data_IF_431751592103
#
_entry.id   IF_431751592103
#
_cell.length_a   1.000
_cell.length_b   1.000
_cell.length_c   1.000
_cell.angle_alpha   90.00
_cell.angle_beta   90.00
_cell.angle_gamma   90.00
#
_symmetry.space_group_name_H-M   'P 1'
#
loop_
_entity.id
_entity.type
_entity.pdbx_description
1 polymer ?
#
# COMPACT_ATOMS: atom_id res chain seq x y z
N UNK A 1 -2.28 11.93 6.90
CA UNK A 1 -0.84 13.07 6.19
C UNK A 1 0.52 12.40 6.82
N UNK A 2 1.36 12.11 6.10
CA UNK A 2 2.75 11.42 6.38
C UNK A 2 3.34 13.16 6.87
N UNK A 3 4.65 12.21 7.47
CA UNK A 3 5.37 13.07 7.46
C UNK A 3 6.38 14.33 6.19
N UNK A 4 6.63 15.33 6.48
CA UNK A 4 6.98 15.93 5.31
C UNK A 4 9.04 15.92 5.51
N UNK A 5 9.27 16.00 6.38
CA UNK A 5 10.89 15.47 6.53
C UNK A 5 11.14 14.58 7.73
N UNK A 6 12.00 13.88 7.55
CA UNK A 6 12.64 13.20 9.00
C UNK A 6 11.53 12.25 9.27
N UNK A 7 11.39 11.56 8.13
CA UNK A 7 10.94 9.99 7.93
C UNK A 7 11.52 9.32 7.99
N UNK A 8 12.10 7.96 9.24
CA UNK A 8 13.10 6.99 8.99
C UNK A 8 12.17 6.00 8.46
N UNK A 9 12.75 5.59 7.35
CA UNK A 9 12.77 4.49 6.24
C UNK A 9 13.42 3.38 6.48
N UNK A 10 12.82 2.05 6.27
CA UNK A 10 13.68 0.78 6.24
C UNK A 10 13.40 0.13 5.16
N UNK A 11 14.88 -0.49 4.65
CA UNK A 11 15.09 -1.49 3.77
C UNK A 11 15.22 -2.84 3.59
N UNK A 12 14.39 -4.25 4.51
CA UNK A 12 15.38 -4.76 5.02
C UNK A 12 16.13 -5.77 4.21
N UNK A 13 16.07 -5.34 2.79
CA UNK A 13 16.44 -6.55 1.78
C UNK A 13 18.09 -6.21 1.48
N UNK A 14 18.78 -6.10 2.45
CA UNK A 14 20.23 -4.97 2.67
C UNK A 14 21.13 -6.04 2.11
N UNK A 15 21.32 -7.24 1.60
CA UNK A 15 21.88 -8.17 0.81
C UNK A 15 21.55 -8.04 -0.60
N UNK A 16 20.95 -7.41 -0.86
CA UNK A 16 20.13 -6.75 -2.86
C UNK A 16 21.02 -5.81 -3.16
N UNK A 17 22.12 -5.87 -4.12
CA UNK A 17 22.80 -4.53 -4.29
C UNK A 17 21.67 -3.67 -5.11
N UNK A 18 20.79 -3.74 -5.68
CA UNK A 18 20.00 -2.73 -6.15
C UNK A 18 19.32 -1.66 -4.89
N UNK A 19 19.56 -2.30 -3.33
CA UNK A 19 18.80 -1.75 -2.29
C UNK A 19 19.87 -0.72 -1.85
N UNK A 20 21.04 -1.74 -1.45
CA UNK A 20 22.34 -1.35 -1.45
C UNK A 20 22.79 0.01 -2.07
N UNK A 21 22.46 0.64 -3.62
CA UNK A 21 22.04 1.76 -4.19
C UNK A 21 21.46 2.51 -4.01
N UNK A 22 20.08 1.81 -3.41
CA UNK A 22 18.82 2.88 -3.26
C UNK A 22 19.50 3.38 -2.03
N UNK A 23 19.53 2.43 -1.24
CA UNK A 23 19.95 3.84 0.35
C UNK A 23 21.22 4.65 0.31
N UNK A 24 21.94 4.34 -0.63
CA UNK A 24 23.24 5.42 -1.32
C UNK A 24 22.47 6.78 -1.84
N UNK A 25 21.51 6.20 -2.47
CA UNK A 25 20.58 7.44 -3.22
C UNK A 25 20.09 8.39 -2.15
N UNK A 26 19.04 7.30 -1.36
CA UNK A 26 18.26 8.06 -0.74
C UNK A 26 18.97 8.83 0.15
N UNK A 27 19.93 8.65 1.30
CA UNK A 27 20.66 9.31 2.09
C UNK A 27 21.44 10.50 1.39
N UNK A 28 21.25 10.38 0.02
CA UNK A 28 22.04 11.82 -1.15
C UNK A 28 20.61 13.03 -1.29
N UNK A 29 19.60 12.42 -1.00
CA UNK A 29 18.00 12.83 -0.72
C UNK A 29 17.96 13.43 0.52
N UNK A 30 18.67 13.46 1.18
CA UNK A 30 18.18 13.46 2.84
C UNK A 30 17.13 12.92 3.86
N UNK A 31 17.01 11.43 2.78
CA UNK A 31 16.13 10.57 3.22
C UNK A 31 16.91 10.02 4.65
N UNK A 32 15.78 9.98 6.00
CA UNK A 32 16.73 8.77 6.86
C UNK A 32 16.78 8.00 6.65
N UNK A 33 17.60 6.80 5.96
CA UNK A 33 17.07 5.47 6.06
C UNK A 33 17.73 4.71 7.27
N UNK A 34 17.19 3.80 8.22
CA UNK A 34 17.79 3.18 8.90
C UNK A 34 18.10 1.99 8.81
N UNK A 35 18.59 1.54 10.12
CA UNK A 35 19.17 -0.07 9.46
C UNK A 35 18.09 -0.73 10.59
N UNK A 36 17.40 -1.72 10.08
CA UNK A 36 17.24 -2.80 11.39
C UNK A 36 18.13 -3.52 12.22
N UNK A 37 19.04 -3.77 11.85
CA UNK A 37 20.58 -4.27 12.86
C UNK A 37 20.69 -3.51 13.70
N UNK A 38 20.25 -1.83 14.07
CA UNK A 38 20.51 -1.16 14.80
C UNK A 38 19.35 -1.25 15.89
N UNK A 39 18.13 -1.89 15.79
CA UNK A 39 16.78 -2.04 16.92
C UNK A 39 17.13 -3.12 17.07
N UNK A 40 18.03 -4.32 17.47
CA UNK A 40 17.93 -5.54 18.06
C UNK A 40 18.16 -5.32 19.33
N UNK A 41 18.52 -4.43 20.00
CA UNK A 41 17.82 -4.04 21.56
C UNK A 41 16.38 -4.14 22.24
N UNK A 42 15.43 -3.71 20.92
CA UNK A 42 14.25 -3.97 20.83
C UNK A 42 13.47 -4.99 20.70
N UNK A 43 14.01 -6.33 20.64
CA UNK A 43 13.36 -7.34 19.83
C UNK A 43 12.58 -7.94 20.59
N UNK A 44 12.90 -7.79 21.83
CA UNK A 44 11.57 -8.44 23.00
C UNK A 44 10.38 -7.63 22.73
N UNK A 45 10.37 -6.37 22.83
CA UNK A 45 9.20 -5.38 22.73
C UNK A 45 8.55 -5.62 21.44
N UNK A 46 9.22 -6.31 20.50
CA UNK A 46 8.61 -6.31 19.39
C UNK A 46 8.47 -7.85 18.94
N UNK A 47 9.05 -8.98 19.75
CA UNK A 47 8.26 -10.12 20.32
C UNK A 47 6.63 -10.20 21.06
N UNK A 48 6.83 -9.17 21.93
CA UNK A 48 5.38 -8.58 23.05
C UNK A 48 4.46 -8.63 21.60
N UNK A 49 4.83 -7.57 20.82
CA UNK A 49 3.56 -6.92 20.01
C UNK A 49 3.22 -8.14 18.73
N UNK A 50 3.89 -8.43 18.56
CA UNK A 50 3.80 -9.74 17.26
C UNK A 50 2.32 -10.99 18.18
N UNK A 51 3.38 -11.28 19.38
CA UNK A 51 2.43 -12.46 19.98
C UNK A 51 0.95 -12.13 20.10
N UNK A 52 0.57 -11.08 20.68
CA UNK A 52 -0.49 -10.02 21.00
C UNK A 52 -1.29 -10.15 19.69
N UNK A 53 -0.83 -10.36 18.19
CA UNK A 53 -1.81 -10.39 17.01
C UNK A 53 -2.36 -11.39 17.09
N UNK A 54 -3.66 -11.64 16.57
CA UNK A 54 -4.87 -12.63 16.56
C UNK A 54 -3.97 -13.59 15.68
N UNK A 55 -3.12 -13.83 14.47
CA UNK A 55 -2.80 -14.35 13.53
C UNK A 55 -1.95 -15.53 14.60
N UNK A 56 -0.90 -15.28 15.16
CA UNK A 56 0.06 -15.88 16.11
C UNK A 56 -0.61 -16.58 17.27
N UNK A 57 -2.37 -16.22 17.36
CA UNK A 57 -2.52 -17.02 18.60
C UNK A 57 -2.15 -18.64 18.98
N UNK A 58 -1.66 -19.00 19.51
CA UNK A 58 -1.55 -19.97 20.24
C UNK A 58 -0.15 -21.00 19.93
N UNK A 59 1.01 -19.57 18.93
CA UNK A 59 2.10 -19.87 18.48
C UNK A 59 2.94 -20.17 19.51
N UNK A 60 4.02 -21.57 19.60
CA UNK A 60 5.16 -21.36 20.92
C UNK A 60 5.94 -20.52 20.54
N UNK A 61 6.88 -19.77 21.41
CA UNK A 61 7.64 -19.00 21.62
C UNK A 61 8.58 -19.17 20.64
N UNK A 62 9.17 -20.18 20.35
CA UNK A 62 10.17 -20.25 19.56
C UNK A 62 9.90 -20.01 17.89
N UNK A 63 8.51 -20.10 17.64
CA UNK A 63 8.33 -19.75 16.23
C UNK A 63 7.71 -18.17 16.08
N UNK A 64 7.53 -17.71 16.99
CA UNK A 64 7.14 -16.36 16.74
C UNK A 64 9.13 -15.89 16.93
N UNK A 65 9.57 -16.15 17.49
CA UNK A 65 11.18 -15.44 17.66
C UNK A 65 11.73 -16.25 15.92
N UNK A 66 11.40 -17.13 15.87
CA UNK A 66 11.80 -17.63 14.04
C UNK A 66 11.25 -16.52 13.16
N UNK A 67 9.82 -16.48 13.46
CA UNK A 67 9.52 -15.40 12.36
C UNK A 67 9.69 -14.07 12.39
N UNK A 68 10.80 -13.54 13.85
CA UNK A 68 10.44 -12.28 14.03
C UNK A 68 12.04 -12.02 13.77
N UNK A 69 13.20 -13.07 13.18
CA UNK A 69 14.39 -13.00 12.82
C UNK A 69 14.41 -12.67 11.55
N UNK A 70 13.33 -12.65 11.02
CA UNK A 70 13.12 -12.60 9.31
C UNK A 70 13.36 -10.92 9.23
N UNK A 71 14.38 -10.55 8.47
CA UNK A 71 14.13 -8.82 8.41
C UNK A 71 12.82 -8.40 7.91
N UNK A 72 12.31 -8.72 7.09
CA UNK A 72 11.10 -8.20 6.67
C UNK A 72 10.46 -8.11 7.90
N UNK A 73 9.70 -9.49 8.80
CA UNK A 73 9.23 -9.19 9.61
C UNK A 73 9.49 -8.41 11.02
N UNK A 74 10.35 -8.35 11.23
CA UNK A 74 11.22 -7.46 12.07
C UNK A 74 11.17 -5.63 11.76
N UNK A 75 11.20 -5.64 10.50
CA UNK A 75 11.10 -4.01 9.90
C UNK A 75 9.50 -4.03 9.81
N UNK A 76 8.93 -4.51 9.46
CA UNK A 76 7.50 -4.70 10.23
C UNK A 76 6.67 -4.22 10.70
N UNK A 77 7.80 -4.85 12.24
CA UNK A 77 7.31 -4.60 14.05
C UNK A 77 7.97 -3.59 14.21
N UNK A 78 9.06 -3.26 13.62
CA UNK A 78 9.68 -1.98 14.13
C UNK A 78 9.07 -0.98 13.40
N UNK A 79 8.09 -0.60 12.47
CA UNK A 79 7.28 0.39 11.72
C UNK A 79 5.91 0.34 12.93
N UNK A 80 5.56 -0.81 12.83
CA UNK A 80 4.10 -1.16 14.11
C UNK A 80 3.97 -0.63 15.16
N UNK A 81 5.64 -0.17 15.80
CA UNK A 81 5.75 0.28 16.89
C UNK A 81 6.42 1.57 16.92
N UNK A 82 6.48 1.88 16.03
CA UNK A 82 6.71 3.83 16.23
C UNK A 82 8.16 3.80 15.58
N UNK A 83 9.27 2.86 15.24
CA UNK A 83 10.49 2.76 15.32
C UNK A 83 10.85 3.25 14.42
N UNK A 84 10.22 2.83 12.92
CA UNK A 84 10.35 3.37 11.39
C UNK A 84 8.67 4.18 11.24
N UNK A 85 9.04 4.91 9.89
CA UNK A 85 7.73 5.40 9.69
C UNK A 85 7.51 4.87 8.34
N UNK A 86 8.02 4.11 7.62
CA UNK A 86 7.65 3.19 6.62
C UNK A 86 8.95 2.35 6.10
N UNK A 87 8.22 0.98 5.23
CA UNK A 87 9.48 0.04 4.85
C UNK A 87 8.94 0.01 3.41
N UNK A 88 10.31 -0.24 2.94
CA UNK A 88 10.21 -0.66 1.47
C UNK A 88 10.72 -1.55 0.98
N UNK A 89 9.95 -2.67 1.02
CA UNK A 89 10.47 -3.91 0.27
C UNK A 89 9.97 -4.78 -1.15
N UNK A 90 10.26 -5.39 -1.59
CA UNK A 90 10.05 -6.48 -2.82
C UNK A 90 11.20 -6.77 -4.22
N UNK A 91 12.07 -6.24 -3.76
CA UNK A 91 13.22 -6.40 -4.44
C UNK A 91 13.45 -7.40 -4.47
N UNK A 92 13.78 -8.81 -3.44
CA UNK A 92 13.86 -10.09 -3.09
C UNK A 92 13.12 -10.67 -2.73
N UNK A 93 12.64 -10.49 -2.18
CA UNK A 93 11.08 -10.84 -1.74
C UNK A 93 9.57 -10.51 -2.48
N UNK A 94 9.04 -11.85 -2.88
CA UNK A 94 7.67 -11.91 -3.64
C UNK A 94 6.79 -11.03 -2.99
N UNK A 95 6.02 -9.95 -3.81
CA UNK A 95 5.32 -8.68 -3.79
C UNK A 95 4.22 -9.44 -2.36
N UNK A 96 3.54 -10.59 -2.93
CA UNK A 96 2.54 -11.35 -2.15
C UNK A 96 2.69 -11.97 -0.20
N UNK A 97 4.14 -11.97 -0.17
CA UNK A 97 4.66 -12.31 1.02
C UNK A 97 4.86 -10.88 1.58
N UNK A 98 5.61 -9.50 1.67
CA UNK A 98 5.09 -8.18 1.15
C UNK A 98 4.24 -7.82 1.76
N UNK A 99 2.89 -7.46 0.91
CA UNK A 99 1.51 -7.61 1.48
C UNK A 99 1.03 -8.03 2.45
N UNK A 100 1.14 -9.71 2.37
CA UNK A 100 0.75 -10.22 3.42
C UNK A 100 0.98 -10.22 5.20
N UNK A 101 2.62 -9.66 4.91
CA UNK A 101 2.98 -9.29 6.64
C UNK A 101 3.02 -8.12 6.68
N UNK A 102 2.67 -7.21 5.43
CA UNK A 102 2.48 -5.75 6.30
C UNK A 102 0.94 -5.90 6.66
N UNK A 103 -0.02 -6.21 6.15
CA UNK A 103 -1.53 -6.80 6.81
C UNK A 103 -1.72 -7.56 8.16
N UNK A 104 -0.53 -8.68 8.26
CA UNK A 104 -0.82 -9.45 9.71
C UNK A 104 -0.20 -8.36 10.88
N UNK A 105 1.10 -7.35 10.74
CA UNK A 105 2.02 -6.99 11.23
C UNK A 105 1.65 -5.25 11.92
N UNK A 106 1.25 -4.74 10.36
CA UNK A 106 1.04 -3.08 10.36
C UNK A 106 -0.71 -3.21 10.63
N UNK A 107 -1.25 -3.91 9.83
CA UNK A 107 -2.87 -4.16 9.81
C UNK A 107 -3.03 -2.66 8.20
N UNK A 108 -4.44 -2.31 8.10
CA UNK A 108 -4.90 -1.79 7.25
C UNK A 108 -5.50 -0.46 7.88
N UNK A 109 -5.80 0.37 7.06
CA UNK A 109 -6.26 1.58 7.76
C UNK A 109 -7.77 1.51 8.37
N UNK A 110 -8.31 1.65 9.45
CA UNK A 110 -9.42 1.03 9.95
C UNK A 110 -10.72 1.32 9.46
N UNK A 111 -10.63 2.61 8.46
CA UNK A 111 -12.03 2.39 7.78
C UNK A 111 -11.57 1.75 6.41
N UNK A 112 -10.27 0.96 5.79
CA UNK A 112 -10.45 0.39 4.64
C UNK A 112 -10.76 -1.10 4.80
N UNK A 113 -11.11 -1.70 4.04
CA UNK A 113 -11.58 -2.83 4.17
C UNK A 113 -10.35 -4.02 2.80
N UNK A 114 -10.03 -3.71 2.43
CA UNK A 114 -8.71 -4.22 1.23
C UNK A 114 -7.12 -3.42 1.31
N UNK A 115 -6.50 -3.75 0.25
CA UNK A 115 -5.08 -3.19 0.49
C UNK A 115 -5.42 -2.97 -0.88
N UNK A 116 -5.16 -2.26 -1.92
CA UNK A 116 -5.15 -1.86 -3.62
C UNK A 116 -3.68 -1.21 -3.84
N UNK A 117 -3.29 -1.38 -5.27
CA UNK A 117 -2.46 -0.86 -5.66
C UNK A 117 -2.60 0.48 -6.35
N UNK A 118 -1.65 1.94 -6.74
CA UNK A 118 -1.95 2.54 -7.58
C UNK A 118 -0.48 2.71 -8.64
N UNK A 119 -0.62 2.99 -9.85
CA UNK A 119 0.57 3.18 -10.71
C UNK A 119 0.21 4.74 -10.97
N UNK A 120 0.86 5.60 -10.78
CA UNK A 120 1.20 7.03 -10.99
C UNK A 120 2.33 7.40 -12.22
N UNK A 121 1.16 7.74 -13.48
CA UNK A 121 1.50 7.04 -14.89
C UNK A 121 1.79 8.87 -15.33
N UNK A 122 3.23 9.12 -15.39
CA UNK A 122 3.27 10.35 -16.35
C UNK A 122 3.14 10.28 -18.16
N UNK A 123 2.56 11.30 -18.42
CA UNK A 123 2.10 11.52 -20.17
C UNK A 123 4.14 11.19 -20.93
N UNK A 124 4.24 11.29 -21.64
CA UNK A 124 5.52 11.46 -22.71
C UNK A 124 6.13 12.51 -23.00
N UNK A 125 4.90 13.10 -23.04
CA UNK A 125 5.11 14.78 -22.98
C UNK A 125 5.75 15.73 -21.25
N UNK A 126 4.74 14.80 -20.30
CA UNK A 126 5.27 15.74 -19.24
C UNK A 126 4.44 16.59 -18.52
N UNK A 127 3.34 16.60 -19.23
CA UNK A 127 2.69 17.61 -19.07
C UNK A 127 1.41 16.87 -18.54
N UNK A 128 1.17 16.00 -18.40
CA UNK A 128 -0.27 15.19 -17.71
C UNK A 128 0.05 13.82 -16.94
N UNK A 129 0.00 13.73 -16.08
CA UNK A 129 -0.28 12.49 -14.93
C UNK A 129 -1.59 11.65 -14.73
N UNK A 130 -1.69 10.82 -14.63
CA UNK A 130 -2.66 9.55 -14.32
C UNK A 130 -2.19 9.32 -13.30
N UNK A 131 -3.68 8.43 -12.27
CA UNK A 131 -3.43 7.54 -11.38
C UNK A 131 -4.11 6.64 -11.99
N UNK A 132 -3.27 5.63 -12.22
CA UNK A 132 -3.99 3.42 -13.06
C UNK A 132 -4.50 3.30 -11.28
N UNK A 133 -5.87 3.05 -11.29
CA UNK A 133 -6.29 2.34 -9.72
C UNK A 133 -6.29 0.63 -10.08
N UNK A 134 -5.42 0.29 -8.68
CA UNK A 134 -5.27 -1.06 -9.01
C UNK A 134 -4.85 -1.87 -10.09
N UNK A 135 -3.78 -1.95 -10.58
CA UNK A 135 -3.22 -2.89 -11.44
C UNK A 135 -2.18 -3.67 -10.82
N UNK A 136 -1.96 -4.37 -9.78
CA UNK A 136 -1.68 -5.50 -9.02
C UNK A 136 -1.46 -6.14 -8.00
N UNK A 137 -3.07 -5.56 -7.01
CA UNK A 137 -3.21 -6.48 -5.93
C UNK A 137 -4.63 -7.34 -6.21
N UNK A 138 -5.46 -6.86 -6.66
CA UNK A 138 -6.84 -7.16 -6.36
C UNK A 138 -7.42 -7.59 -8.04
N UNK A 139 -7.19 -8.98 -8.00
CA UNK A 139 -7.39 -9.41 -9.85
C UNK A 139 -8.86 -8.90 -10.24
N UNK A 140 -9.71 -9.28 -9.84
CA UNK A 140 -11.32 -9.09 -9.93
C UNK A 140 -11.70 -8.56 -8.70
N UNK A 141 -12.07 -6.98 -8.65
CA UNK A 141 -12.45 -6.51 -7.54
C UNK A 141 -14.33 -6.46 -8.27
N UNK A 142 -15.16 -6.52 -6.98
CA UNK A 142 -16.57 -6.30 -6.82
C UNK A 142 -16.73 -4.49 -7.10
N UNK A 143 -18.01 -4.44 -7.29
CA UNK A 143 -18.28 -3.19 -7.19
C UNK A 143 -18.36 -2.13 -5.91
N UNK A 144 -18.56 -2.80 -4.16
CA UNK A 144 -17.81 -2.16 -3.96
C UNK A 144 -16.49 -1.77 -3.29
N UNK A 145 -15.50 -2.72 -3.70
CA UNK A 145 -13.97 -2.49 -3.67
C UNK A 145 -13.76 -1.73 -5.04
N UNK A 146 -14.28 -1.68 -6.32
CA UNK A 146 -14.12 -0.82 -7.41
C UNK A 146 -14.43 0.72 -6.69
N UNK A 147 -15.43 0.87 -6.07
CA UNK A 147 -15.33 2.42 -5.33
C UNK A 147 -14.39 2.85 -4.63
N UNK A 148 -14.66 1.71 -3.45
CA UNK A 148 -12.85 2.29 -2.75
C UNK A 148 -11.74 1.97 -3.01
N UNK A 149 -11.34 1.60 -4.24
CA UNK A 149 -10.21 1.45 -5.19
C UNK A 149 -10.10 3.01 -5.88
N UNK A 150 -11.30 3.70 -5.88
CA UNK A 150 -11.39 4.59 -7.13
C UNK A 150 -11.38 5.92 -5.69
N UNK A 151 -11.53 5.88 -4.72
CA UNK A 151 -11.88 6.81 -3.63
C UNK A 151 -10.23 6.89 -3.15
N UNK A 152 -9.98 5.75 -3.16
CA UNK A 152 -8.07 6.08 -2.39
C UNK A 152 -7.25 6.64 -3.75
N UNK A 153 -7.30 6.20 -4.77
CA UNK A 153 -6.75 6.44 -5.88
C UNK A 153 -7.07 8.37 -6.41
N UNK A 154 -8.17 8.56 -5.85
CA UNK A 154 -8.44 10.14 -6.04
C UNK A 154 -8.03 11.13 -5.18
N UNK A 155 -7.89 10.81 -3.69
CA UNK A 155 -7.13 10.90 -2.47
C UNK A 155 -5.54 10.90 -2.74
N UNK A 156 -5.02 10.02 -3.67
CA UNK A 156 -3.11 10.01 -3.47
C UNK A 156 -3.68 10.77 -4.81
N UNK A 157 -3.80 11.10 -6.05
CA UNK A 157 -3.47 11.80 -6.99
C UNK A 157 -3.62 13.24 -6.83
N UNK A 158 -4.87 13.20 -6.18
CA UNK A 158 -4.78 14.90 -5.35
C UNK A 158 -3.25 15.17 -4.22
N UNK A 159 -2.56 14.49 -3.98
CA UNK A 159 -1.60 14.09 -2.85
C UNK A 159 -0.47 14.67 -3.77
N UNK A 160 -0.40 13.82 -5.12
CA UNK A 160 0.86 14.16 -5.32
C UNK A 160 0.69 15.11 -6.70
N UNK A 161 -0.44 15.21 -7.26
CA UNK A 161 -0.46 16.03 -8.29
C UNK A 161 -0.55 18.09 -7.93
N UNK A 162 -1.57 17.57 -6.72
CA UNK A 162 -2.08 19.10 -6.03
C UNK A 162 -3.77 19.71 -6.92
N UNK A 163 -3.98 18.65 -8.04
CA UNK A 163 -5.56 18.97 -8.59
C UNK A 163 -6.20 18.38 -8.32
N UNK A 164 -7.82 18.81 -8.72
CA UNK A 164 -8.98 17.63 -8.26
C UNK A 164 -9.06 16.83 -9.04
N UNK A 165 -9.05 15.68 -8.49
CA UNK A 165 -9.47 14.41 -9.16
C UNK A 165 -10.19 14.27 -9.81
N UNK A 166 -10.53 13.86 -11.24
CA UNK A 166 -11.53 13.43 -12.11
C UNK A 166 -11.48 11.45 -12.12
N UNK A 167 -12.75 11.35 -11.70
CA UNK A 167 -12.35 9.87 -11.80
C UNK A 167 -13.39 9.33 -12.76
N UNK A 168 -12.50 7.90 -14.04
CA UNK A 168 -13.09 7.68 -15.01
C UNK A 168 -13.48 5.85 -14.83
N UNK A 169 -14.39 5.37 -14.45
CA UNK A 169 -15.17 4.04 -14.18
C UNK A 169 -14.70 3.35 -15.61
N UNK A 170 -13.78 2.36 -15.69
CA UNK A 170 -13.40 2.29 -17.49
C UNK A 170 -14.27 0.38 -17.85
N UNK A 171 -14.81 0.59 -18.56
CA UNK A 171 -15.54 -0.31 -19.20
C UNK A 171 -15.47 -0.68 -20.51
N UNK A 172 -15.49 -1.64 -21.13
CA UNK A 172 -15.29 -2.23 -22.41
C UNK A 172 -17.01 -2.16 -22.65
N UNK A 173 -17.85 -1.59 -22.18
CA UNK A 173 -19.39 -0.61 -22.90
C UNK A 173 -18.81 0.95 -22.64
N UNK A 174 -20.29 1.85 -22.93
CA UNK A 174 -20.09 2.80 -23.08
C UNK A 174 -21.33 3.09 -22.78
N UNK A 175 -21.87 3.92 -21.41
CA UNK A 175 -23.51 4.50 -21.36
C UNK A 175 -24.36 3.10 -21.54
N UNK A 176 -24.19 2.29 -21.87
CA UNK A 176 -25.70 1.08 -21.41
C UNK A 176 -25.18 0.22 -23.32
N UNK A 177 -23.90 0.44 -23.62
CA UNK A 177 -24.08 0.00 -25.32
C UNK A 177 -24.10 -1.68 -24.97
N UNK A 178 -23.83 -1.98 -23.71
CA UNK A 178 -23.66 -3.67 -23.81
C UNK A 178 -24.84 -4.10 -21.93
N UNK A 179 -25.13 -5.33 -22.31
CA UNK A 179 -25.95 -5.54 -20.87
C UNK A 179 -24.40 -6.96 -21.02
N UNK A 180 -23.85 -6.78 -19.55
CA UNK A 180 -23.11 -8.03 -19.31
C UNK A 180 -22.69 -7.76 -18.09
N UNK A 181 -22.92 -8.90 -17.15
CA UNK A 181 -22.67 -8.88 -15.41
C UNK A 181 -21.11 -8.07 -15.25
N UNK A 182 -20.27 -7.95 -16.08
CA UNK A 182 -18.97 -7.10 -15.52
C UNK A 182 -19.27 -6.04 -15.75
N UNK A 183 -20.18 -5.03 -16.83
CA UNK A 183 -20.84 -3.87 -17.13
C UNK A 183 -21.92 -3.58 -15.87
N UNK A 184 -22.22 -3.95 -15.40
CA UNK A 184 -23.17 -3.99 -14.56
C UNK A 184 -22.55 -3.92 -13.19
N UNK A 185 -21.51 -4.33 -13.13
CA UNK A 185 -20.46 -4.30 -11.74
C UNK A 185 -19.93 -2.92 -11.91
N UNK A 186 -19.63 -2.71 -12.82
CA UNK A 186 -18.92 -1.00 -13.14
C UNK A 186 -19.72 0.01 -12.57
N UNK A 187 -21.31 -0.35 -13.22
CA UNK A 187 -22.42 0.77 -12.87
C UNK A 187 -22.89 1.04 -11.94
N UNK A 188 -23.13 -0.27 -10.50
CA UNK A 188 -22.47 -0.60 -9.14
C UNK A 188 -22.10 0.58 -8.84
N UNK A 189 -20.67 -0.13 -9.15
CA UNK A 189 -19.55 1.10 -8.36
C UNK A 189 -19.53 2.61 -8.86
N UNK A 190 -19.96 2.91 -9.84
CA UNK A 190 -20.10 4.19 -10.13
C UNK A 190 -21.50 5.00 -9.34
N UNK A 191 -22.36 3.59 -8.84
CA UNK A 191 -23.86 4.43 -8.05
C UNK A 191 -22.40 4.49 -6.31
N UNK A 192 -22.46 3.47 -6.23
CA UNK A 192 -22.04 3.97 -4.93
C UNK A 192 -20.81 4.73 -4.63
N UNK A 193 -20.03 4.94 -5.63
CA UNK A 193 -18.83 5.49 -5.69
C UNK A 193 -19.30 7.15 -5.23
N UNK A 194 -20.40 7.78 -6.26
CA UNK A 194 -21.48 8.91 -5.96
C UNK A 194 -21.95 9.20 -4.77
N UNK A 195 -22.73 8.26 -3.87
CA UNK A 195 -23.07 8.15 -2.65
C UNK A 195 -22.00 8.53 -1.67
N UNK A 196 -20.54 8.17 -1.74
CA UNK A 196 -19.90 8.07 -0.44
C UNK A 196 -18.85 9.25 -0.78
N UNK A 197 -18.81 9.43 -2.29
CA UNK A 197 -17.74 11.17 -2.40
C UNK A 197 -18.14 11.43 -3.46
N UNK A 198 -19.54 12.33 -3.05
CA UNK A 198 -20.42 13.17 -4.27
C UNK A 198 -19.70 14.01 -4.63
N UNK A 199 -18.63 14.64 -4.10
CA UNK A 199 -17.80 16.06 -3.97
C UNK A 199 -16.77 15.74 -5.41
N UNK A 200 -16.49 14.91 -5.45
CA UNK A 200 -15.57 14.33 -6.72
C UNK A 200 -16.32 14.02 -8.13
N UNK A 201 -15.50 14.72 -8.60
CA UNK A 201 -15.83 14.31 -10.16
C UNK A 201 -15.54 12.92 -11.01
N UNK A 202 -16.55 12.43 -11.11
CA UNK A 202 -16.62 11.24 -11.81
C UNK A 202 -17.43 10.83 -12.80
N UNK A 203 -17.00 9.86 -13.68
CA UNK A 203 -18.32 9.24 -14.12
C UNK A 203 -17.97 8.05 -15.27
N UNK A 204 -18.44 6.87 -15.80
CA UNK A 204 -17.97 5.78 -16.26
C UNK A 204 -19.42 4.37 -16.44
N UNK A 205 -18.56 3.99 -17.08
CA UNK A 205 -19.20 2.37 -17.76
C UNK A 205 -20.10 3.05 -19.21
#
# INVERSE_FOLDING_TARGET
>A
MGKESGARIVLPEINDKRVQEAVTKLNLLDFEVINHADFQDNFDTYLDYINALHFTDNWPEKNLRDYLDDPLHFSMAMTACDDADGVIAGAATPSSEVIRSAIRIIGIHPNAKNVSSIFFMIAPQGDTAYTFADCAVIPEPDSKQLAAIAGDSAEFHQLLTGEEPKVAFLSFSTKGSASHYRVDRVREAVEIFAHKYPNIIHDGE
#
